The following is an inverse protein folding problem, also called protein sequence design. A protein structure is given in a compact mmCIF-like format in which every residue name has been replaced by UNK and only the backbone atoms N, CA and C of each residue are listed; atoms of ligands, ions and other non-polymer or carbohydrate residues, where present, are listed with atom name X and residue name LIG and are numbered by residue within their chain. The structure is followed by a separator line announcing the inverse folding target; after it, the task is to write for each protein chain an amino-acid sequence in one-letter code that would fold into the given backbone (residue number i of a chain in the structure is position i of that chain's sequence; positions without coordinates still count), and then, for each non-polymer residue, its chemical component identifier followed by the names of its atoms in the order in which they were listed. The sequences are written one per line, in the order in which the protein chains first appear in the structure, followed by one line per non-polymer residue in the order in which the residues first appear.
data_IF_110858774951
#
_entry.id   IF_110858774951
#
_cell.length_a   1.000
_cell.length_b   1.000
_cell.length_c   1.000
_cell.angle_alpha   90.00
_cell.angle_beta   90.00
_cell.angle_gamma   90.00
#
_symmetry.space_group_name_H-M   'P 1'
#
loop_
_entity.id
_entity.type
_entity.pdbx_description
1 polymer ?
#
# COMPACT_ATOMS: atom_id res chain seq x y z
N UNK A 1 -6.02 14.95 -18.41
CA UNK A 1 -6.69 15.19 -16.72
C UNK A 1 -7.08 13.69 -16.66
N UNK A 2 -6.00 13.30 -15.48
CA UNK A 2 -6.08 11.54 -14.92
C UNK A 2 -7.90 11.15 -14.70
N UNK A 3 -7.95 10.31 -15.03
CA UNK A 3 -9.24 9.35 -14.39
C UNK A 3 -8.88 8.80 -12.98
N UNK A 4 -9.85 9.54 -12.33
CA UNK A 4 -10.01 9.00 -10.81
C UNK A 4 -9.94 7.56 -10.34
N UNK A 5 -9.40 6.88 -9.41
CA UNK A 5 -9.08 5.37 -9.11
C UNK A 5 -10.02 5.32 -8.45
N UNK A 6 -11.07 4.59 -8.24
CA UNK A 6 -12.50 3.91 -7.46
C UNK A 6 -11.78 2.86 -6.84
N UNK A 7 -12.08 3.45 -5.22
CA UNK A 7 -11.56 1.96 -4.73
C UNK A 7 -12.50 1.89 -3.44
N UNK A 8 -13.37 0.62 -3.58
CA UNK A 8 -14.39 0.46 -2.69
C UNK A 8 -15.74 1.97 -2.91
N UNK A 9 -16.19 2.28 -3.35
CA UNK A 9 -16.93 3.22 -4.11
C UNK A 9 -16.14 4.87 -3.60
N UNK A 10 -15.07 4.82 -2.87
CA UNK A 10 -14.04 6.20 -3.14
C UNK A 10 -13.42 6.15 -4.74
N UNK A 11 -13.54 7.73 -4.63
CA UNK A 11 -13.24 8.41 -5.78
C UNK A 11 -11.74 9.06 -5.47
N UNK A 12 -10.66 9.06 -5.53
CA UNK A 12 -9.38 9.48 -5.31
C UNK A 12 -8.99 9.45 -6.64
N UNK A 13 -9.15 11.25 -6.77
CA UNK A 13 -8.94 12.15 -7.50
C UNK A 13 -7.50 11.92 -8.74
N UNK A 14 -6.51 11.57 -7.81
CA UNK A 14 -5.34 11.34 -8.77
C UNK A 14 -5.10 9.77 -8.44
N UNK A 15 -4.96 8.48 -9.71
CA UNK A 15 -4.33 7.50 -9.55
C UNK A 15 -3.01 7.40 -8.97
N UNK A 16 -2.98 7.75 -8.01
CA UNK A 16 -1.30 8.27 -7.40
C UNK A 16 -1.36 7.55 -5.81
N UNK A 17 -0.71 6.23 -5.82
CA UNK A 17 -0.75 6.18 -4.07
C UNK A 17 0.80 6.07 -3.52
N UNK A 18 1.11 6.71 -2.58
CA UNK A 18 2.45 7.09 -1.95
C UNK A 18 2.50 5.66 -1.51
N UNK A 19 3.77 4.91 -2.03
CA UNK A 19 3.88 3.74 -1.55
C UNK A 19 4.27 3.52 0.60
N UNK A 20 3.96 2.88 1.33
CA UNK A 20 4.13 2.99 2.69
C UNK A 20 5.82 2.21 2.78
N UNK A 21 6.18 3.11 3.28
CA UNK A 21 8.22 2.30 3.37
C UNK A 21 8.75 2.63 5.07
N UNK A 22 8.95 1.44 5.50
CA UNK A 22 9.37 1.20 6.74
C UNK A 22 10.24 2.30 7.60
N UNK A 23 10.25 1.80 8.74
CA UNK A 23 11.41 2.44 9.90
C UNK A 23 10.91 3.90 9.93
N UNK A 24 10.21 4.56 9.48
CA UNK A 24 10.26 6.26 9.67
C UNK A 24 9.88 6.96 8.69
N UNK A 25 10.06 6.11 7.29
CA UNK A 25 9.87 7.06 5.86
C UNK A 25 8.80 7.57 5.37
N UNK A 26 7.72 6.70 6.03
CA UNK A 26 6.43 7.27 5.34
C UNK A 26 5.57 7.23 7.22
N UNK A 27 5.69 8.24 7.66
CA UNK A 27 4.58 8.50 9.06
C UNK A 27 3.50 9.67 8.85
N UNK A 28 2.59 9.89 9.43
CA UNK A 28 1.09 10.75 9.29
C UNK A 28 1.42 12.24 8.47
N UNK A 29 2.75 12.89 8.29
CA UNK A 29 2.96 13.87 7.80
C UNK A 29 2.95 13.76 6.07
N UNK A 30 3.67 13.07 5.76
CA UNK A 30 3.75 12.31 4.31
C UNK A 30 2.18 11.75 3.87
N UNK A 31 1.75 10.99 4.83
CA UNK A 31 0.43 10.16 4.21
C UNK A 31 -0.29 11.26 4.11
N UNK A 32 -0.45 12.49 5.12
CA UNK A 32 -1.74 13.40 5.38
C UNK A 32 -1.47 14.27 4.04
N UNK A 33 -0.02 14.97 3.71
CA UNK A 33 0.19 15.39 2.46
C UNK A 33 -0.05 14.90 1.45
N UNK A 34 -0.11 13.67 1.01
CA UNK A 34 -0.32 13.14 -0.39
C UNK A 34 -2.03 12.83 -0.46
N UNK A 35 -2.60 12.95 0.75
CA UNK A 35 -4.20 12.88 0.37
C UNK A 35 -4.80 14.19 0.29
N UNK A 36 -4.19 15.18 0.94
CA UNK A 36 -4.35 16.57 0.56
C UNK A 36 -4.40 17.13 -0.42
N UNK A 37 -3.39 16.18 -1.18
CA UNK A 37 -3.01 16.90 -3.11
C UNK A 37 -3.91 15.47 -3.62
N UNK A 38 -4.90 15.35 -3.01
CA UNK A 38 -5.69 14.24 -3.71
C UNK A 38 -5.31 12.78 -4.24
N UNK A 39 -4.08 12.26 -4.04
CA UNK A 39 -3.61 11.00 -4.43
C UNK A 39 -4.31 10.22 -2.43
N UNK A 40 -3.82 8.94 -2.68
CA UNK A 40 -4.00 7.95 -1.35
C UNK A 40 -2.71 7.84 -0.71
N UNK A 41 -2.44 8.55 0.61
CA UNK A 41 -1.49 8.95 1.48
C UNK A 41 -1.27 7.33 2.23
N UNK A 42 -0.14 6.76 2.34
CA UNK A 42 0.26 5.42 3.82
C UNK A 42 1.11 5.81 4.14
N UNK A 43 0.77 5.53 5.68
CA UNK A 43 1.49 4.90 7.14
C UNK A 43 2.23 3.78 7.18
N UNK A 44 3.54 3.87 7.00
CA UNK A 44 3.93 1.98 7.42
C UNK A 44 4.04 1.81 8.76
N UNK A 45 3.04 0.43 9.07
CA UNK A 45 3.24 0.16 10.38
C UNK A 45 4.31 -0.46 11.01
N UNK A 46 5.67 -0.51 10.00
CA UNK A 46 7.10 -1.25 10.58
C UNK A 46 7.68 0.03 11.87
N UNK A 47 7.46 -0.62 12.70
CA UNK A 47 8.53 -0.01 14.15
C UNK A 47 7.63 0.90 15.04
N UNK A 48 6.48 1.05 14.37
CA UNK A 48 5.25 2.34 14.40
C UNK A 48 5.39 2.90 16.08
N UNK A 49 4.86 1.44 16.95
CA UNK A 49 5.03 1.84 17.87
C UNK A 49 6.07 2.14 19.05
N UNK A 50 7.67 2.18 18.38
CA UNK A 50 8.42 2.52 18.87
C UNK A 50 9.04 4.13 18.15
N UNK A 51 8.31 4.35 17.53
CA UNK A 51 8.58 5.39 16.67
C UNK A 51 7.69 6.66 17.03
N UNK A 52 6.45 6.24 17.23
CA UNK A 52 5.52 6.86 17.83
C UNK A 52 5.67 6.85 19.38
N UNK A 53 6.39 6.19 20.03
CA UNK A 53 6.56 6.61 21.40
C UNK A 53 8.34 7.50 21.58
N UNK A 54 9.28 7.26 20.36
CA UNK A 54 10.06 7.92 21.06
C UNK A 54 9.89 9.44 20.19
N UNK A 55 8.49 9.41 19.87
CA UNK A 55 8.52 11.17 19.09
C UNK A 55 7.20 12.19 20.11
N UNK A 56 6.44 11.22 21.27
CA UNK A 56 5.88 11.30 22.04
C UNK A 56 6.13 11.57 23.67
N UNK A 57 7.28 11.06 23.48
CA UNK A 57 8.04 10.75 24.94
C UNK A 57 7.14 9.80 25.89
N UNK A 58 5.86 9.24 25.24
CA UNK A 58 4.47 8.20 26.24
C UNK A 58 5.20 6.70 25.73
N UNK A 59 4.72 5.93 26.23
CA UNK A 59 4.96 4.43 25.43
C UNK A 59 3.25 4.02 25.17
N UNK A 60 3.45 3.31 23.65
CA UNK A 60 2.87 3.26 23.03
C UNK A 60 2.90 2.10 22.52
N UNK A 61 1.75 0.70 22.46
CA UNK A 61 2.10 -0.44 22.16
C UNK A 61 1.10 -0.62 20.51
N UNK A 62 1.62 -1.67 19.64
CA UNK A 62 0.81 -1.51 18.33
C UNK A 62 -0.47 -0.70 17.67
N UNK A 63 -1.60 -1.49 18.59
CA UNK A 63 -2.67 -0.95 18.45
C UNK A 63 -2.69 0.73 18.48
N UNK A 64 -2.40 1.25 19.58
CA UNK A 64 -2.34 2.55 19.75
C UNK A 64 -1.51 3.47 18.79
N UNK A 65 -0.18 2.69 18.37
CA UNK A 65 0.55 3.55 17.78
C UNK A 65 0.09 3.87 16.55
N UNK A 66 -0.78 2.99 15.55
CA UNK A 66 -1.28 2.36 14.76
C UNK A 66 -2.78 3.18 14.60
N UNK A 67 -3.48 3.26 15.58
CA UNK A 67 -4.13 4.33 15.98
C UNK A 67 -4.13 5.75 15.85
N UNK A 68 -3.30 6.28 16.30
CA UNK A 68 -3.20 7.39 16.28
C UNK A 68 -2.29 7.72 14.91
N UNK A 69 -1.80 7.32 14.23
CA UNK A 69 -1.15 7.65 13.34
C UNK A 69 -1.78 7.59 12.05
N UNK A 70 -3.22 6.52 12.20
CA UNK A 70 -3.98 6.85 10.93
C UNK A 70 -4.64 8.00 11.07
N UNK A 71 -5.26 8.41 12.40
CA UNK A 71 -6.00 9.30 12.86
C UNK A 71 -5.31 10.75 12.06
N UNK A 72 -3.98 10.98 12.84
CA UNK A 72 -3.47 12.30 12.39
C UNK A 72 -3.36 12.33 10.93
N UNK A 73 -2.60 11.14 10.03
CA UNK A 73 -3.39 11.17 8.56
C UNK A 73 -4.31 11.49 7.72
N UNK A 74 -5.28 11.33 8.28
CA UNK A 74 -6.64 11.85 7.86
C UNK A 74 -6.98 12.87 8.23
N UNK A 75 -6.52 13.98 9.81
CA UNK A 75 -6.75 14.98 10.36
C UNK A 75 -7.52 16.40 8.77
N UNK A 76 -6.87 16.13 8.30
CA UNK A 76 -6.69 17.49 7.34
C UNK A 76 -7.53 17.01 5.88
N UNK A 77 -8.33 15.69 5.85
CA UNK A 77 -8.87 14.96 4.66
C UNK A 77 -8.67 14.27 3.53
N UNK A 78 -8.94 14.30 2.60
CA UNK A 78 -8.43 13.27 1.71
C UNK A 78 -8.77 11.63 2.03
N UNK A 79 -7.59 11.21 0.78
CA UNK A 79 -7.85 10.00 1.69
C UNK A 79 -6.56 8.86 2.13
N UNK A 80 -6.18 8.65 3.05
CA UNK A 80 -5.20 8.19 4.30
C UNK A 80 -5.68 6.59 4.62
N UNK A 81 -4.15 6.00 4.28
CA UNK A 81 -4.27 4.75 4.68
C UNK A 81 -2.94 4.36 5.78
N UNK A 82 -2.65 2.53 5.82
CA UNK A 82 -1.87 2.26 5.98
C UNK A 82 -1.39 0.76 5.55
N UNK A 83 0.20 0.66 5.26
CA UNK A 83 1.10 -0.67 4.89
C UNK A 83 0.96 -1.47 6.19
N UNK A 84 0.69 -2.66 5.69
CA UNK A 84 1.02 -3.39 6.98
C UNK A 84 1.73 -4.98 6.47
N UNK A 85 3.08 -4.93 7.02
CA UNK A 85 4.13 -6.27 6.55
C UNK A 85 3.17 -7.34 7.38
N UNK A 86 2.80 -8.42 7.00
CA UNK A 86 2.35 -9.96 7.15
C UNK A 86 3.36 -10.12 7.71
N UNK A 87 4.95 -10.00 7.64
CA UNK A 87 5.92 -10.93 7.78
C UNK A 87 6.15 -10.39 9.26
N UNK A 88 5.53 -9.60 9.86
CA UNK A 88 5.64 -8.89 11.45
C UNK A 88 4.26 -9.54 11.92
N UNK A 89 4.45 -10.64 11.90
CA UNK A 89 3.51 -11.73 12.80
C UNK A 89 2.80 -11.00 14.26
N UNK A 90 3.60 -10.78 14.86
CA UNK A 90 3.52 -10.21 16.26
C UNK A 90 2.66 -8.69 16.15
N UNK A 91 2.85 -8.29 15.36
CA UNK A 91 2.44 -7.12 15.36
C UNK A 91 1.01 -6.84 14.34
N UNK A 92 0.94 -7.68 13.29
CA UNK A 92 0.38 -8.07 12.40
C UNK A 92 -1.39 -7.38 12.97
N UNK A 93 -2.04 -8.33 13.50
CA UNK A 93 -3.59 -8.13 14.29
C UNK A 93 -3.68 -6.43 14.41
N UNK A 94 -2.73 -6.24 15.79
CA UNK A 94 -3.10 -5.74 16.27
C UNK A 94 -2.83 -3.81 15.25
N UNK A 95 -1.78 -4.07 14.68
CA UNK A 95 -1.89 -3.02 13.57
C UNK A 95 -3.27 -2.73 12.56
N UNK A 96 -3.90 -4.13 12.30
CA UNK A 96 -4.85 -4.67 11.94
C UNK A 96 -6.10 -3.53 12.41
N UNK A 97 -6.51 -3.78 13.92
CA UNK A 97 -7.00 -3.75 14.47
C UNK A 97 -7.26 -1.68 14.69
N UNK A 98 -6.04 -1.69 15.08
CA UNK A 98 -5.85 0.01 15.32
C UNK A 98 -6.23 0.60 13.87
N UNK A 99 -5.95 0.05 12.70
CA UNK A 99 -6.08 0.79 11.49
C UNK A 99 -7.48 0.54 10.97
N UNK A 100 -8.40 -0.23 11.14
CA UNK A 100 -9.83 -0.77 11.22
C UNK A 100 -10.37 0.63 12.27
N UNK A 101 -10.02 0.57 13.64
CA UNK A 101 -11.10 1.37 14.48
C UNK A 101 -10.35 2.90 14.19
N UNK A 102 -9.23 3.35 13.72
CA UNK A 102 -9.21 4.71 13.21
C UNK A 102 -9.83 5.03 11.56
N UNK A 103 -10.42 4.05 11.47
CA UNK A 103 -11.14 4.36 10.02
C UNK A 103 -10.65 4.81 8.18
N UNK A 104 -8.93 3.64 8.87
CA UNK A 104 -8.68 4.16 7.38
C UNK A 104 -8.74 3.76 6.25
N UNK A 105 -8.45 4.55 5.30
CA UNK A 105 -9.84 4.76 4.61
C UNK A 105 -8.84 2.83 3.34
N UNK A 106 -7.83 3.05 3.44
CA UNK A 106 -7.38 1.12 2.96
C UNK A 106 -6.47 0.52 3.92
N UNK A 107 -6.69 -0.64 4.03
CA UNK A 107 -5.16 -1.61 4.71
C UNK A 107 -4.55 -1.91 3.47
N UNK A 108 -3.32 -1.72 3.32
CA UNK A 108 -2.30 -2.10 2.14
C UNK A 108 -1.98 -3.03 3.01
N UNK A 109 -1.38 -4.36 2.30
CA UNK A 109 -0.59 -5.64 3.14
C UNK A 109 0.02 -6.49 2.11
N UNK A 110 1.23 -6.43 2.18
CA UNK A 110 2.65 -6.97 1.58
C UNK A 110 3.80 -7.96 2.46
N UNK A 111 4.60 -8.56 1.62
CA UNK A 111 5.76 -8.97 2.68
C UNK A 111 5.07 -10.80 3.42
N UNK A 112 4.17 -11.19 2.25
CA UNK A 112 3.97 -12.68 2.71
C UNK A 112 1.87 -12.38 2.18
N UNK A 113 1.56 -13.31 2.11
CA UNK A 113 0.09 -13.46 1.86
C UNK A 113 -1.06 -13.15 2.74
N UNK A 114 -1.92 -12.35 2.73
CA UNK A 114 -2.36 -11.77 3.73
C UNK A 114 -3.70 -12.22 4.13
N UNK A 115 -3.73 -13.80 3.96
CA UNK A 115 -4.71 -14.97 3.79
C UNK A 115 -6.24 -14.47 5.38
N UNK A 116 -5.23 -14.28 6.28
CA UNK A 116 -6.05 -14.01 7.47
C UNK A 116 -6.68 -12.39 7.25
N UNK A 117 -6.37 -11.44 6.57
CA UNK A 117 -6.85 -10.35 6.69
C UNK A 117 -8.26 -10.06 6.82
N UNK A 118 -9.37 -10.41 6.46
CA UNK A 118 -10.55 -9.99 6.13
C UNK A 118 -11.41 -10.45 7.45
N UNK A 119 -10.24 -11.98 7.67
CA UNK A 119 -11.17 -12.74 9.08
C UNK A 119 -10.46 -11.93 10.38
N UNK A 120 -9.65 -11.12 10.15
CA UNK A 120 -9.65 -10.28 11.96
C UNK A 120 -10.70 -9.46 12.63
N UNK A 121 -11.45 -8.38 12.03
CA UNK A 121 -12.12 -7.79 12.63
C UNK A 121 -13.24 -7.31 10.84
N UNK A 122 -14.20 -7.02 11.16
CA UNK A 122 -15.07 -6.47 9.96
C UNK A 122 -14.89 -4.95 9.33
N UNK A 123 -14.19 -5.01 7.88
CA UNK A 123 -13.19 -3.82 7.47
C UNK A 123 -14.45 -2.99 7.41
N UNK A 124 -15.43 -2.89 7.71
CA UNK A 124 -16.87 -1.71 6.84
C UNK A 124 -16.16 -0.31 6.39
N UNK A 125 -15.54 0.44 6.44
CA UNK A 125 -15.43 1.12 4.87
C UNK A 125 -13.94 1.14 4.37
N UNK A 126 -13.25 0.58 5.19
CA UNK A 126 -12.09 0.22 4.81
C UNK A 126 -11.41 -0.61 3.53
N UNK A 127 -11.00 -0.22 2.68
CA UNK A 127 -10.85 -1.27 1.62
C UNK A 127 -9.32 -2.09 1.83
N UNK A 128 -9.50 -3.32 1.67
CA UNK A 128 -8.54 -3.96 2.06
C UNK A 128 -7.75 -4.30 0.60
N UNK A 129 -6.34 -4.65 0.41
CA UNK A 129 -5.55 -4.19 -0.90
C UNK A 129 -4.39 -5.08 -0.38
N UNK A 130 -4.30 -6.79 -0.92
CA UNK A 130 -3.16 -7.38 -0.95
C UNK A 130 -1.91 -6.49 -1.85
N UNK A 131 -0.87 -6.87 -2.06
CA UNK A 131 0.38 -6.47 -2.70
C UNK A 131 0.45 -8.03 -2.95
N UNK A 132 0.80 -8.66 -4.40
CA UNK A 132 1.16 -9.29 -4.97
C UNK A 132 2.30 -9.33 -6.36
N UNK A 133 2.69 -10.15 -6.29
CA UNK A 133 4.29 -10.52 -7.09
C UNK A 133 3.50 -11.06 -8.06
N UNK A 134 2.78 -11.59 -8.78
CA UNK A 134 1.75 -12.48 -9.52
C UNK A 134 -0.09 -12.86 -10.12
N UNK A 135 -0.34 -13.28 -10.79
CA UNK A 135 -1.62 -13.68 -10.74
C UNK A 135 -1.68 -14.95 -10.27
N UNK A 136 -0.97 -16.02 -10.19
CA UNK A 136 -1.05 -16.90 -9.30
C UNK A 136 -0.64 -16.40 -7.30
N UNK A 137 -0.73 -15.67 -7.23
CA UNK A 137 -0.61 -15.14 -5.83
C UNK A 137 -2.00 -14.94 -5.68
N UNK A 138 -2.51 -13.61 -6.90
CA UNK A 138 -3.74 -12.68 -6.74
C UNK A 138 -4.76 -14.14 -6.34
N UNK A 139 -4.31 -15.06 -7.10
CA UNK A 139 -5.63 -16.36 -7.34
C UNK A 139 -6.14 -16.88 -6.18
N UNK A 140 -4.73 -17.36 -5.41
CA UNK A 140 -4.68 -17.90 -3.89
C UNK A 140 -5.70 -17.06 -2.97
N UNK A 141 -5.00 -15.84 -2.98
CA UNK A 141 -5.60 -14.88 -1.83
C UNK A 141 -7.45 -14.91 -2.42
N UNK A 142 -7.25 -13.92 -3.21
CA UNK A 142 -9.16 -14.53 -3.73
C UNK A 142 -10.26 -15.69 -3.23
N UNK A 143 -8.86 -16.78 -4.25
CA UNK A 143 -10.12 -18.51 -3.45
C UNK A 143 -10.08 -18.43 -2.25
N UNK A 144 -8.92 -17.58 -1.32
CA UNK A 144 -9.01 -17.94 0.53
C UNK A 144 -10.22 -16.85 0.84
N UNK A 145 -10.11 -15.73 0.59
CA UNK A 145 -10.89 -14.61 0.95
C UNK A 145 -12.41 -14.67 0.20
N UNK A 146 -12.89 -15.36 -1.00
CA UNK A 146 -13.87 -15.37 -1.38
C UNK A 146 -14.88 -16.40 -0.06
N UNK A 147 -14.09 -17.91 0.10
CA UNK A 147 -14.53 -18.54 0.67
C UNK A 147 -14.58 -17.91 2.30
N UNK A 148 -14.27 -16.96 2.92
CA UNK A 148 -14.31 -16.02 3.64
C UNK A 148 -15.37 -15.51 3.49
N UNK A 149 -16.21 -14.88 2.46
CA UNK A 149 -17.28 -14.11 2.23
C UNK A 149 -16.75 -12.73 2.13
N UNK A 150 -15.66 -12.28 1.63
CA UNK A 150 -15.00 -11.16 1.15
C UNK A 150 -14.06 -11.14 -0.38
N UNK A 151 -14.10 -9.96 -0.76
CA UNK A 151 -12.49 -10.35 -1.99
C UNK A 151 -12.37 -8.79 -1.80
N UNK A 152 -11.15 -9.05 -2.68
CA UNK A 152 -10.49 -8.01 -2.89
C UNK A 152 -10.51 -6.53 -2.70
N UNK A 153 -10.62 -5.56 -2.50
CA UNK A 153 -11.11 -4.10 -2.93
C UNK A 153 -10.24 -3.60 -3.92
N UNK A 154 -9.20 -3.77 -4.48
CA UNK A 154 -8.02 -3.59 -5.24
C UNK A 154 -7.23 -4.33 -5.12
N UNK A 155 -5.84 -4.70 -5.80
CA UNK A 155 -4.76 -4.93 -5.89
C UNK A 155 -3.58 -4.58 -5.85
N UNK A 156 -2.59 -4.28 -5.49
CA UNK A 156 -1.28 -3.68 -5.50
C UNK A 156 -0.43 -4.69 -6.62
N UNK A 157 -0.11 -5.00 -7.45
CA UNK A 157 0.80 -5.43 -8.50
C UNK A 157 2.34 -4.65 -8.17
N UNK A 158 3.32 -5.38 -7.51
CA UNK A 158 4.30 -5.14 -7.13
C UNK A 158 5.60 -6.23 -7.92
N UNK A 159 6.58 -5.47 -9.13
CA UNK A 159 7.42 -5.52 -9.63
C UNK A 159 8.28 -5.63 -9.18
N UNK A 160 9.83 -6.14 -9.76
CA UNK A 160 11.28 -6.52 -9.15
C UNK A 160 11.80 -4.87 -8.71
N UNK A 161 11.66 -4.10 -9.48
CA UNK A 161 12.32 -2.28 -9.57
C UNK A 161 11.26 -1.58 -8.17
N UNK A 162 10.89 -2.52 -7.37
CA UNK A 162 10.10 -1.75 -6.41
C UNK A 162 11.43 -2.04 -4.97
N UNK A 163 11.42 -1.37 -4.09
CA UNK A 163 12.07 -1.12 -2.97
C UNK A 163 11.93 -1.97 -1.76
N UNK A 164 12.81 -2.31 -0.96
CA UNK A 164 12.81 -3.14 0.01
C UNK A 164 12.55 -4.38 0.22
N UNK A 165 11.69 -5.02 0.68
CA UNK A 165 11.35 -6.32 0.92
C UNK A 165 10.24 -6.77 -0.52
N UNK A 166 10.67 -7.40 -1.51
CA UNK A 166 10.43 -8.24 -2.76
C UNK A 166 10.20 -9.51 -2.74
N UNK A 167 9.09 -9.91 -3.67
CA UNK A 167 8.47 -11.16 -4.03
C UNK A 167 9.42 -12.39 -4.93
N UNK A 168 10.27 -11.72 -5.26
CA UNK A 168 10.94 -11.79 -6.35
C UNK A 168 12.55 -11.99 -5.79
N UNK A 169 13.35 -13.59 -6.38
CA UNK A 169 14.65 -13.57 -5.48
C UNK A 169 15.41 -13.02 -6.65
N UNK A 170 17.11 -12.65 -6.26
CA UNK A 170 17.91 -11.91 -7.06
C UNK A 170 18.35 -11.97 -8.53
N UNK A 171 18.14 -13.66 -8.73
CA UNK A 171 18.51 -13.75 -10.10
C UNK A 171 17.02 -13.73 -10.98
N UNK A 172 16.03 -13.69 -10.41
CA UNK A 172 14.67 -13.16 -10.74
C UNK A 172 14.74 -11.56 -11.41
N UNK A 173 15.13 -10.80 -10.90
CA UNK A 173 14.54 -9.43 -10.47
C UNK A 173 15.25 -8.61 -12.26
N UNK A 174 16.31 -9.39 -12.96
CA UNK A 174 16.57 -9.03 -14.59
C UNK A 174 15.21 -10.01 -15.85
N UNK A 175 14.78 -11.01 -15.05
CA UNK A 175 13.97 -11.46 -16.09
C UNK A 175 12.95 -10.86 -16.68
N UNK A 176 12.63 -10.97 -18.17
CA UNK A 176 12.16 -10.12 -19.18
C UNK A 176 10.66 -10.59 -18.05
N UNK A 177 10.65 -11.98 -18.05
CA UNK A 177 8.93 -12.62 -17.79
C UNK A 177 8.41 -11.70 -16.31
N UNK A 178 9.19 -11.12 -15.19
CA UNK A 178 9.06 -10.59 -14.53
C UNK A 178 9.18 -9.04 -14.38
N UNK A 179 9.29 -8.38 -15.94
CA UNK A 179 9.08 -7.30 -15.90
C UNK A 179 7.57 -6.72 -15.67
N UNK A 180 7.28 -5.54 -14.96
CA UNK A 180 6.30 -4.67 -14.23
C UNK A 180 5.17 -5.26 -15.91
N UNK A 181 5.56 -4.72 -16.86
CA UNK A 181 4.95 -4.76 -18.10
C UNK A 181 3.91 -6.06 -18.67
N UNK A 182 5.36 -7.21 -18.20
CA UNK A 182 4.83 -8.20 -18.60
C UNK A 182 3.68 -8.91 -17.36
N UNK A 183 4.05 -8.96 -15.91
CA UNK A 183 3.39 -9.46 -15.29
C UNK A 183 1.87 -8.62 -14.91
N UNK A 184 1.86 -7.29 -15.43
CA UNK A 184 0.34 -6.43 -15.44
C UNK A 184 -0.85 -7.43 -16.47
N UNK A 185 -0.78 -7.96 -17.60
CA UNK A 185 -1.73 -8.70 -18.36
C UNK A 185 -2.33 -9.61 -17.58
N UNK A 186 -1.50 -10.54 -17.14
CA UNK A 186 -2.20 -11.60 -16.26
C UNK A 186 -2.92 -11.86 -15.01
N UNK A 187 -2.34 -10.44 -14.47
CA UNK A 187 -3.26 -9.77 -13.07
C UNK A 187 -4.47 -9.32 -13.34
N UNK A 188 -4.46 -8.76 -14.48
CA UNK A 188 -5.81 -7.94 -14.62
C UNK A 188 -6.82 -8.86 -15.12
N UNK A 189 -6.47 -10.17 -15.80
CA UNK A 189 -7.44 -10.98 -16.31
C UNK A 189 -7.80 -11.72 -14.83
N UNK A 190 -6.69 -12.08 -14.27
CA UNK A 190 -7.15 -12.34 -12.81
C UNK A 190 -7.75 -11.47 -11.64
N UNK A 191 -8.14 -10.01 -11.95
CA UNK A 191 -8.83 -9.35 -11.44
C UNK A 191 -10.42 -9.22 -11.95
N UNK A 192 -10.28 -8.93 -13.30
CA UNK A 192 -11.44 -9.55 -13.65
C UNK A 192 -12.42 -10.61 -13.55
N UNK A 193 -11.68 -11.72 -13.46
CA UNK A 193 -12.21 -12.96 -13.63
C UNK A 193 -12.97 -13.21 -11.98
N UNK A 194 -12.25 -12.05 -11.07
CA UNK A 194 -12.68 -12.11 -9.17
C UNK A 194 -13.59 -10.85 -9.00
N UNK A 195 -13.97 -10.49 -10.21
CA UNK A 195 -15.42 -8.88 -9.73
C UNK A 195 -14.14 -8.02 -10.47
N UNK A 196 -13.65 -7.81 -11.21
CA UNK A 196 -13.41 -6.48 -11.65
C UNK A 196 -12.50 -5.47 -10.69
N UNK A 197 -12.11 -5.56 -9.86
CA UNK A 197 -11.41 -5.11 -8.46
C UNK A 197 -10.24 -4.36 -9.25
N UNK A 198 -9.69 -2.95 -9.26
CA UNK A 198 -9.06 -2.28 -9.66
C UNK A 198 -7.09 -2.97 -9.40
N UNK A 199 -6.38 -3.09 -10.79
CA UNK A 199 -4.85 -3.02 -10.32
C UNK A 199 -3.97 -2.09 -10.26
N UNK A 200 -3.49 -1.50 -9.46
CA UNK A 200 -2.28 -0.78 -8.92
C UNK A 200 -0.89 -1.15 -9.00
N UNK A 201 -0.23 -0.46 -9.78
CA UNK A 201 1.40 -1.14 -10.29
C UNK A 201 2.42 -0.64 -9.34
N UNK A 202 3.29 -1.45 -9.16
CA UNK A 202 4.50 -0.45 -8.34
C UNK A 202 5.69 -0.81 -8.80
N UNK A 203 6.89 -0.40 -8.74
CA UNK A 203 8.09 -0.63 -8.71
C UNK A 203 8.98 0.00 -10.26
N UNK A 204 9.89 1.01 -10.06
CA UNK A 204 10.10 1.50 -11.31
C UNK A 204 9.56 2.22 -11.85
N UNK A 205 8.39 3.48 -11.06
CA UNK A 205 7.59 4.31 -11.75
C UNK A 205 8.51 5.26 -10.95
N UNK A 206 8.37 6.48 -11.81
CA UNK A 206 9.44 7.67 -11.20
C UNK A 206 8.63 9.08 -11.63
N UNK A 207 8.61 8.80 -12.74
CA UNK A 207 8.04 10.10 -14.03
C UNK A 207 6.32 10.35 -14.24
N UNK A 208 6.56 11.76 -14.73
CA UNK A 208 4.89 11.47 -15.53
C UNK A 208 4.85 10.60 -16.68
N UNK A 209 5.99 10.55 -17.27
CA UNK A 209 5.66 9.51 -18.68
C UNK A 209 5.46 7.82 -17.95
N UNK A 210 6.22 7.07 -17.17
CA UNK A 210 6.25 6.49 -16.51
C UNK A 210 4.97 6.20 -16.50
N UNK A 211 4.26 7.22 -15.10
CA UNK A 211 2.47 6.93 -15.08
C UNK A 211 2.00 6.73 -15.96
N UNK A 212 1.65 7.63 -17.22
CA UNK A 212 1.24 7.65 -18.00
C UNK A 212 1.60 6.18 -18.92
N UNK A 213 2.20 6.45 -19.27
CA UNK A 213 2.41 4.39 -19.56
C UNK A 213 2.19 3.49 -19.25
N UNK A 214 1.86 3.28 -17.79
CA UNK A 214 1.43 2.22 -17.43
C UNK A 214 -0.33 2.45 -17.24
N UNK A 215 -0.72 3.51 -16.89
CA UNK A 215 -1.75 3.47 -17.10
C UNK A 215 -2.16 3.75 -18.39
N UNK A 216 -1.63 3.66 -19.90
CA UNK A 216 -2.14 3.20 -21.00
C UNK A 216 -2.06 1.81 -21.68
N UNK A 217 -1.29 1.02 -20.65
CA UNK A 217 -1.28 -0.43 -20.20
C UNK A 217 -2.45 -0.88 -20.18
N UNK A 218 -3.44 -0.42 -19.11
CA UNK A 218 -4.75 -0.80 -18.43
C UNK A 218 -4.39 -0.81 -17.09
N UNK A 219 -3.56 -0.67 -15.92
CA UNK A 219 -3.21 -0.14 -14.56
C UNK A 219 -3.59 1.24 -14.45
N UNK A 220 -5.08 0.70 -12.93
CA UNK A 220 -5.84 1.62 -13.14
C UNK A 220 -5.26 2.60 -11.89
N UNK A 221 -4.32 2.49 -11.79
CA UNK A 221 -3.35 3.04 -10.66
C UNK A 221 -1.36 3.06 -11.10
N UNK A 222 -1.07 3.62 -9.90
CA UNK A 222 0.21 3.49 -9.68
C UNK A 222 0.41 3.43 -8.10
N UNK A 223 1.67 2.93 -7.64
CA UNK A 223 1.76 3.03 -6.12
C UNK A 223 3.68 3.47 -6.42
N UNK A 224 3.76 4.64 -5.74
CA UNK A 224 5.57 5.12 -5.75
C UNK A 224 6.18 5.21 -4.56
N UNK A 225 7.35 4.50 -4.05
CA UNK A 225 7.99 4.29 -2.96
C UNK A 225 8.65 5.76 -3.00
N UNK A 226 9.67 4.97 -3.36
CA UNK A 226 11.03 6.03 -3.53
C UNK A 226 11.34 7.12 -4.17
N UNK A 227 9.73 7.56 -4.91
CA UNK A 227 10.06 8.86 -5.17
C UNK A 227 9.61 9.86 -4.25
N UNK A 228 8.41 9.38 -3.40
CA UNK A 228 8.20 10.61 -1.93
C UNK A 228 8.83 9.79 -1.08
N UNK A 229 10.19 9.53 -0.91
CA UNK A 229 11.42 9.46 0.06
C UNK A 229 11.88 10.92 0.06
N UNK A 230 12.30 11.41 -1.14
CA UNK A 230 13.12 13.00 -0.85
C UNK A 230 12.32 13.61 -1.10
N UNK A 231 11.07 13.63 -0.80
CA UNK A 231 10.05 14.67 -0.27
C UNK A 231 10.18 15.44 0.77
N UNK A 232 9.50 16.90 1.22
CA UNK A 232 10.01 18.00 2.53
C UNK A 232 9.27 16.83 3.45
N UNK A 233 7.79 16.07 3.63
CA UNK A 233 6.87 15.69 4.56
C UNK A 233 7.61 14.22 5.01
N UNK A 234 8.41 13.64 3.48
CA UNK A 234 8.88 12.53 4.45
C UNK A 234 10.04 11.85 5.58
N UNK A 235 9.33 11.57 6.77
CA UNK A 235 10.46 11.64 7.97
C UNK A 235 11.73 11.03 8.11
N UNK A 236 12.00 10.66 6.88
CA UNK A 236 13.79 10.28 6.39
C UNK A 236 15.13 11.53 6.82
N UNK A 237 15.79 11.21 7.05
CA UNK A 237 16.97 12.37 7.55
C UNK A 237 17.10 13.00 6.45
N UNK A 238 17.58 14.09 6.74
CA UNK A 238 18.07 14.66 5.48
C UNK A 238 19.35 14.07 4.40
N UNK A 239 20.35 13.76 5.57
CA UNK A 239 21.32 12.61 4.38
C UNK A 239 20.99 12.08 3.48
N UNK A 240 19.31 10.70 3.83
CA UNK A 240 19.22 9.76 3.26
C UNK A 240 18.22 10.47 2.07
N UNK A 241 17.46 11.54 2.27
CA UNK A 241 17.01 12.28 1.10
C UNK A 241 17.93 12.30 0.11
N UNK A 242 18.41 13.03 0.96
CA UNK A 242 20.48 13.56 -0.53
C UNK A 242 20.90 12.78 -1.05
N UNK A 243 20.73 10.85 -0.48
CA UNK A 243 21.52 10.13 -1.13
C UNK A 243 20.94 9.39 -1.96
N UNK A 244 19.31 9.73 -2.23
CA UNK A 244 18.26 8.79 -3.27
C UNK A 244 18.26 9.77 -4.22
#
# INVERSE_FOLDING_TARGET
MFSPLIIKGKAISLPIIQGGMGVGVSLYPLASAVAREGGLGIVSSAALDRLVSKRTGKKYNTYEATYEEVCRAKENGGFAGINIMRALVRDYNDSVKGALDANADAIISGAGLPISLPTIQPPKDTALIPIVSSARALDIICKKWEKNGYRPDAVVLEGPLAGGHLGFKMDEIDSDENRLENLLPPVKDMAQKYGGFPVIVAGGIYTYDDIIRFLKMGADGVQMGTRFLATEESSATIEYKEAV
#
